data_IF_140013904741
#
_entry.id   IF_140013904741
#
_cell.length_a   1.000
_cell.length_b   1.000
_cell.length_c   1.000
_cell.angle_alpha   90.00
_cell.angle_beta   90.00
_cell.angle_gamma   90.00
#
_symmetry.space_group_name_H-M   'P 1'
#
loop_
_entity.id
_entity.type
_entity.pdbx_description
1 polymer ?
#
# COMPACT_ATOMS: atom_id res chain seq x y z
N UNK A 1 107.91 -78.97 -111.29
CA UNK A 1 107.92 -77.41 -110.50
C UNK A 1 106.79 -76.36 -110.62
N UNK A 2 106.02 -76.09 -109.76
CA UNK A 2 104.88 -75.79 -109.82
C UNK A 2 103.79 -76.34 -108.57
N UNK A 3 104.14 -75.94 -107.52
CA UNK A 3 102.95 -75.51 -105.97
C UNK A 3 101.21 -75.25 -106.73
N UNK A 4 100.48 -76.67 -106.41
CA UNK A 4 99.21 -76.44 -105.99
C UNK A 4 98.71 -77.08 -104.96
N UNK A 5 98.79 -76.19 -104.02
CA UNK A 5 98.34 -76.18 -102.08
C UNK A 5 96.71 -76.26 -102.41
N UNK A 6 96.42 -77.26 -101.38
CA UNK A 6 95.04 -77.30 -100.72
C UNK A 6 93.74 -76.08 -100.53
N UNK A 7 93.42 -76.25 -101.18
CA UNK A 7 92.22 -75.34 -101.22
C UNK A 7 90.83 -75.72 -101.16
N UNK A 8 90.06 -76.47 -100.83
CA UNK A 8 88.90 -77.87 -100.82
C UNK A 8 87.91 -78.18 -99.44
N UNK A 9 89.12 -77.80 -98.42
CA UNK A 9 88.51 -78.08 -96.83
C UNK A 9 87.75 -76.57 -96.05
N UNK A 10 88.03 -75.52 -96.85
CA UNK A 10 88.00 -74.43 -95.95
C UNK A 10 86.24 -73.62 -95.65
N UNK A 11 85.41 -74.23 -97.01
CA UNK A 11 84.48 -73.77 -97.25
C UNK A 11 83.11 -74.13 -96.52
N UNK A 12 83.23 -75.04 -96.17
CA UNK A 12 81.90 -75.97 -95.44
C UNK A 12 82.67 -75.75 -93.56
N UNK A 13 83.57 -75.55 -93.16
CA UNK A 13 83.66 -74.88 -91.54
C UNK A 13 84.02 -73.62 -91.41
N UNK A 14 83.90 -72.68 -92.63
CA UNK A 14 83.69 -71.33 -92.79
C UNK A 14 82.70 -71.06 -93.01
N UNK A 15 81.62 -71.94 -93.18
CA UNK A 15 79.77 -71.92 -93.53
C UNK A 15 79.24 -71.89 -91.62
N UNK A 16 80.03 -73.19 -91.22
CA UNK A 16 79.30 -73.55 -89.83
C UNK A 16 80.13 -72.49 -88.76
N UNK A 17 81.64 -71.97 -89.01
CA UNK A 17 81.99 -71.04 -88.32
C UNK A 17 80.89 -69.67 -88.61
N UNK A 18 80.37 -69.29 -89.73
CA UNK A 18 79.53 -67.88 -89.91
C UNK A 18 77.92 -68.25 -88.80
N UNK A 19 77.27 -69.85 -89.18
CA UNK A 19 76.73 -69.84 -88.59
C UNK A 19 76.56 -69.81 -86.97
N UNK A 20 77.37 -70.30 -86.19
CA UNK A 20 77.51 -70.48 -85.00
C UNK A 20 78.17 -68.67 -84.67
N UNK A 21 78.58 -67.96 -85.53
CA UNK A 21 79.31 -66.62 -85.17
C UNK A 21 77.78 -65.36 -85.03
N UNK A 22 76.81 -66.33 -86.15
CA UNK A 22 75.54 -65.77 -86.05
C UNK A 22 74.47 -65.81 -84.99
N UNK A 23 74.43 -67.53 -84.57
CA UNK A 23 73.67 -68.00 -83.23
C UNK A 23 74.23 -67.71 -81.45
N UNK A 24 76.05 -66.63 -81.89
CA UNK A 24 76.36 -66.60 -80.48
C UNK A 24 76.16 -65.11 -80.14
N UNK A 25 75.80 -64.63 -81.46
CA UNK A 25 75.61 -62.88 -81.79
C UNK A 25 73.95 -62.92 -81.13
N UNK A 26 72.84 -63.57 -81.62
CA UNK A 26 71.76 -63.88 -81.22
C UNK A 26 71.36 -64.32 -80.24
N UNK A 27 72.44 -65.53 -79.46
CA UNK A 27 72.45 -65.54 -78.16
C UNK A 27 73.20 -64.32 -76.88
N UNK A 28 73.85 -64.01 -77.73
CA UNK A 28 73.91 -62.16 -76.83
C UNK A 28 73.45 -61.23 -76.66
N UNK A 29 72.54 -61.27 -77.83
CA UNK A 29 71.41 -60.51 -78.04
C UNK A 29 70.11 -60.61 -77.52
N UNK A 30 69.94 -61.88 -77.56
CA UNK A 30 68.58 -62.17 -76.02
C UNK A 30 69.03 -62.08 -74.71
N UNK A 31 70.27 -62.81 -74.67
CA UNK A 31 70.57 -62.36 -72.96
C UNK A 31 70.96 -60.74 -72.74
N UNK A 32 71.04 -60.20 -73.56
CA UNK A 32 71.31 -58.35 -73.32
C UNK A 32 69.49 -58.24 -73.30
N UNK A 33 68.57 -58.56 -74.11
CA UNK A 33 67.47 -58.35 -73.77
C UNK A 33 66.86 -58.79 -72.73
N UNK A 34 67.75 -60.04 -72.03
CA UNK A 34 66.32 -60.33 -70.92
C UNK A 34 66.96 -59.83 -69.54
N UNK A 35 68.36 -59.44 -69.62
CA UNK A 35 68.99 -58.23 -68.55
C UNK A 35 68.47 -57.14 -68.75
N UNK A 36 67.90 -56.37 -69.68
CA UNK A 36 67.42 -54.90 -70.37
C UNK A 36 65.93 -55.51 -69.91
N UNK A 37 64.98 -56.29 -69.97
CA UNK A 37 63.82 -57.38 -69.61
C UNK A 37 63.84 -57.41 -67.67
N UNK A 38 64.45 -58.09 -67.25
CA UNK A 38 64.63 -58.12 -66.44
C UNK A 38 65.26 -56.81 -65.06
N UNK A 39 66.06 -55.61 -65.63
CA UNK A 39 66.15 -55.02 -64.72
C UNK A 39 64.51 -53.40 -65.16
N UNK A 40 64.04 -53.48 -66.12
CA UNK A 40 62.54 -53.09 -66.04
C UNK A 40 61.84 -53.60 -65.49
N UNK A 41 61.45 -54.89 -65.32
CA UNK A 41 61.01 -55.76 -64.19
C UNK A 41 61.40 -55.45 -62.77
N UNK A 42 62.36 -55.20 -62.30
CA UNK A 42 63.05 -54.80 -60.93
C UNK A 42 62.49 -53.83 -61.12
N UNK A 43 62.66 -52.72 -61.89
CA UNK A 43 62.30 -51.35 -61.58
C UNK A 43 60.27 -51.07 -61.55
N UNK A 44 60.18 -51.80 -62.10
CA UNK A 44 58.41 -51.96 -61.89
C UNK A 44 58.35 -52.22 -60.71
N UNK A 45 59.05 -53.81 -60.40
CA UNK A 45 58.72 -54.01 -58.86
C UNK A 45 59.14 -53.47 -57.98
N UNK A 46 60.24 -52.31 -58.33
CA UNK A 46 60.55 -51.26 -56.98
C UNK A 46 59.73 -50.02 -56.65
N UNK A 47 59.26 -49.49 -58.26
CA UNK A 47 58.03 -48.39 -58.20
C UNK A 47 56.70 -48.77 -57.85
N UNK A 48 56.57 -50.13 -58.21
CA UNK A 48 55.03 -50.64 -57.45
C UNK A 48 54.98 -50.90 -55.88
N UNK A 49 56.93 -50.63 -55.54
CA UNK A 49 56.65 -51.30 -53.52
C UNK A 49 57.11 -50.04 -53.41
N UNK A 50 57.34 -48.63 -53.66
CA UNK A 50 57.19 -47.49 -53.57
C UNK A 50 56.22 -46.60 -53.48
N UNK A 51 55.27 -47.13 -54.70
CA UNK A 51 53.97 -46.35 -54.53
C UNK A 51 52.93 -47.22 -53.14
N UNK A 52 52.99 -48.52 -53.15
CA UNK A 52 52.44 -48.79 -52.20
C UNK A 52 53.05 -48.42 -50.79
N UNK A 53 53.81 -48.33 -50.71
CA UNK A 53 54.96 -47.73 -49.26
C UNK A 53 54.30 -46.12 -49.37
N UNK A 54 53.85 -45.45 -49.95
CA UNK A 54 53.25 -44.43 -50.37
C UNK A 54 51.89 -43.96 -49.75
N UNK A 55 51.13 -44.69 -50.23
CA UNK A 55 49.69 -44.76 -50.44
C UNK A 55 49.57 -45.65 -48.56
N UNK A 56 50.30 -46.50 -48.80
CA UNK A 56 50.32 -47.20 -46.75
C UNK A 56 50.97 -45.97 -45.96
N UNK A 57 51.64 -44.98 -46.26
CA UNK A 57 51.76 -43.89 -45.49
C UNK A 57 50.71 -42.79 -45.33
N UNK A 58 49.97 -42.39 -46.85
CA UNK A 58 49.23 -41.74 -46.54
C UNK A 58 47.79 -42.28 -46.04
N UNK A 59 47.22 -43.29 -45.63
CA UNK A 59 46.20 -43.85 -44.84
C UNK A 59 46.59 -44.02 -43.95
N UNK A 60 48.27 -44.43 -43.45
CA UNK A 60 48.22 -44.06 -41.96
C UNK A 60 48.13 -42.85 -41.35
N UNK A 61 48.63 -41.75 -42.06
CA UNK A 61 48.38 -40.43 -41.52
C UNK A 61 46.90 -39.82 -41.80
N UNK A 62 46.43 -40.52 -42.68
CA UNK A 62 44.70 -40.27 -42.36
C UNK A 62 43.98 -40.47 -41.33
N UNK A 63 44.26 -41.93 -41.24
CA UNK A 63 43.87 -43.02 -39.67
C UNK A 63 44.31 -42.02 -38.92
N UNK A 64 45.26 -41.45 -38.66
CA UNK A 64 45.93 -40.58 -37.55
C UNK A 64 45.31 -39.64 -37.23
N UNK A 65 44.48 -38.99 -38.16
CA UNK A 65 44.37 -37.46 -38.23
C UNK A 65 42.63 -37.90 -37.84
N UNK A 66 42.03 -38.96 -38.21
CA UNK A 66 40.45 -39.64 -37.92
C UNK A 66 40.80 -39.52 -36.46
N UNK A 67 41.65 -40.68 -36.02
CA UNK A 67 41.48 -40.84 -34.28
C UNK A 67 41.69 -39.86 -34.16
N UNK A 68 42.52 -38.49 -34.29
CA UNK A 68 42.32 -37.79 -33.41
C UNK A 68 41.49 -36.51 -33.19
N UNK A 69 40.71 -36.54 -34.87
CA UNK A 69 39.55 -35.87 -34.42
C UNK A 69 38.62 -36.74 -33.62
N UNK A 70 38.52 -38.11 -33.63
CA UNK A 70 37.46 -38.75 -33.02
C UNK A 70 37.67 -38.49 -31.25
N UNK A 71 39.14 -38.59 -30.98
CA UNK A 71 39.40 -38.48 -29.79
C UNK A 71 38.90 -36.76 -28.88
N UNK A 72 38.96 -36.04 -29.95
CA UNK A 72 38.21 -34.27 -29.53
C UNK A 72 36.77 -34.63 -29.68
N UNK A 73 36.38 -35.34 -30.28
CA UNK A 73 34.34 -35.70 -30.66
C UNK A 73 34.70 -36.18 -29.28
N UNK A 74 35.23 -36.98 -28.21
CA UNK A 74 34.57 -37.70 -27.87
C UNK A 74 34.95 -36.97 -26.36
N UNK A 75 35.81 -36.51 -26.49
CA UNK A 75 36.77 -35.03 -25.45
C UNK A 75 35.19 -34.26 -24.99
N UNK A 76 34.47 -33.53 -26.51
CA UNK A 76 33.76 -32.43 -26.50
C UNK A 76 31.96 -33.09 -26.15
N UNK A 77 31.75 -34.49 -26.52
CA UNK A 77 30.81 -34.91 -25.72
C UNK A 77 30.86 -35.23 -24.40
N UNK A 78 32.25 -35.36 -23.85
CA UNK A 78 32.45 -35.60 -22.12
C UNK A 78 31.81 -34.49 -21.44
N UNK A 79 32.19 -32.99 -22.23
CA UNK A 79 32.50 -31.66 -21.35
C UNK A 79 30.85 -31.78 -21.75
N UNK A 80 30.01 -31.59 -22.97
CA UNK A 80 28.55 -31.08 -23.21
C UNK A 80 27.68 -32.17 -22.00
N UNK A 81 28.10 -33.41 -21.68
CA UNK A 81 27.10 -34.33 -20.62
C UNK A 81 27.75 -33.34 -19.27
N UNK A 82 28.79 -33.27 -18.90
CA UNK A 82 28.81 -32.76 -17.67
C UNK A 82 28.36 -31.28 -17.38
N UNK A 83 28.51 -30.31 -18.32
CA UNK A 83 27.46 -28.96 -18.68
C UNK A 83 25.99 -29.09 -18.59
N UNK A 84 25.88 -30.64 -19.39
CA UNK A 84 24.16 -31.06 -18.73
C UNK A 84 23.91 -31.20 -17.38
N UNK A 85 24.78 -32.51 -16.55
CA UNK A 85 24.20 -32.53 -15.40
C UNK A 85 24.53 -31.27 -14.63
N UNK A 86 25.18 -30.40 -14.93
CA UNK A 86 25.55 -29.49 -13.84
C UNK A 86 23.96 -28.31 -14.20
N UNK A 87 23.18 -28.34 -15.61
CA UNK A 87 22.40 -27.28 -15.94
C UNK A 87 21.25 -28.19 -14.98
N UNK A 88 21.07 -29.60 -15.12
CA UNK A 88 20.12 -29.98 -14.12
C UNK A 88 20.11 -29.91 -12.85
N UNK A 89 20.89 -29.85 -12.36
CA UNK A 89 21.08 -29.85 -10.43
C UNK A 89 20.75 -28.59 -10.32
N UNK A 90 20.99 -27.54 -11.39
CA UNK A 90 21.07 -26.06 -11.83
C UNK A 90 19.41 -25.69 -11.30
N UNK A 91 18.57 -26.67 -12.48
CA UNK A 91 16.93 -26.57 -12.14
C UNK A 91 16.40 -27.20 -11.54
N UNK A 92 16.87 -28.79 -10.98
CA UNK A 92 16.23 -29.12 -9.87
C UNK A 92 16.52 -27.98 -8.27
N UNK A 93 17.93 -27.02 -8.44
CA UNK A 93 17.79 -26.42 -7.21
C UNK A 93 17.02 -25.24 -7.27
N UNK A 94 16.83 -24.79 -8.58
CA UNK A 94 15.39 -23.42 -8.62
C UNK A 94 14.11 -24.20 -8.73
N UNK A 95 13.55 -25.35 -9.23
CA UNK A 95 12.25 -25.87 -8.97
C UNK A 95 12.16 -26.04 -7.24
N UNK A 96 12.93 -26.41 -6.77
CA UNK A 96 12.79 -26.44 -4.73
C UNK A 96 12.61 -24.91 -4.40
N UNK A 97 13.52 -23.93 -4.71
CA UNK A 97 13.62 -22.52 -4.45
C UNK A 97 12.18 -22.21 -4.71
N UNK A 98 11.60 -22.30 -5.79
CA UNK A 98 9.93 -21.49 -6.33
C UNK A 98 9.32 -22.59 -5.67
N UNK A 99 9.37 -24.00 -5.30
CA UNK A 99 8.52 -24.18 -4.14
C UNK A 99 8.42 -23.89 -2.65
N UNK A 100 9.46 -23.69 -2.54
CA UNK A 100 10.00 -22.83 -1.13
C UNK A 100 8.82 -21.70 -1.17
N UNK A 101 9.38 -20.17 -2.09
CA UNK A 101 8.69 -19.11 -2.56
C UNK A 101 6.91 -19.66 -2.55
N UNK A 102 6.91 -20.20 -3.14
CA UNK A 102 5.23 -20.75 -3.54
C UNK A 102 4.50 -20.74 -2.16
N UNK A 103 4.81 -21.82 -1.64
CA UNK A 103 4.57 -22.34 -0.09
C UNK A 103 4.68 -20.61 0.88
N UNK A 104 5.76 -20.35 0.93
CA UNK A 104 5.54 -18.67 1.31
C UNK A 104 4.90 -17.64 1.29
N UNK A 105 4.49 -17.61 -0.25
CA UNK A 105 3.84 -16.54 -0.46
C UNK A 105 2.09 -17.23 -0.15
N UNK A 106 1.81 -18.52 -0.33
CA UNK A 106 0.62 -19.55 0.24
C UNK A 106 0.11 -18.67 2.35
N UNK A 107 1.44 -19.31 2.91
CA UNK A 107 1.23 -18.46 4.29
C UNK A 107 1.04 -17.12 4.74
N UNK A 108 1.79 -16.40 3.81
CA UNK A 108 1.73 -14.90 3.86
C UNK A 108 0.51 -14.21 3.12
N UNK A 109 -0.19 -15.08 2.48
CA UNK A 109 -1.99 -14.82 1.94
C UNK A 109 -2.64 -14.99 3.01
N UNK A 110 -2.31 -16.07 3.54
CA UNK A 110 -3.34 -16.56 4.74
C UNK A 110 -3.36 -15.60 5.74
N UNK A 111 -2.10 -15.39 6.25
CA UNK A 111 -1.54 -14.11 7.70
C UNK A 111 -2.86 -12.96 6.73
N UNK A 112 -2.15 -12.26 6.34
CA UNK A 112 -2.62 -10.99 5.78
C UNK A 112 -4.67 -10.86 5.40
N UNK A 113 -4.77 -12.43 5.11
CA UNK A 113 -6.35 -12.81 5.25
C UNK A 113 -6.49 -12.49 6.63
N UNK A 114 -6.02 -13.51 7.65
CA UNK A 114 -6.72 -13.57 8.78
C UNK A 114 -6.11 -11.93 9.57
N UNK A 115 -5.57 -11.86 9.22
CA UNK A 115 -4.96 -10.19 10.13
C UNK A 115 -6.10 -9.08 9.45
N UNK A 116 -6.51 -9.33 8.10
CA UNK A 116 -7.63 -8.17 7.49
C UNK A 116 -9.34 -9.05 8.05
N UNK A 117 -9.15 -10.27 8.52
CA UNK A 117 -10.40 -10.32 9.78
C UNK A 117 -10.23 -9.66 10.72
N UNK A 118 -9.16 -9.96 11.23
CA UNK A 118 -9.47 -9.40 12.77
C UNK A 118 -9.62 -7.67 12.69
N UNK A 119 -8.99 -7.22 11.97
CA UNK A 119 -9.07 -5.72 11.64
C UNK A 119 -10.29 -5.21 11.68
N UNK A 120 -11.21 -6.25 10.70
CA UNK A 120 -12.47 -5.92 10.55
C UNK A 120 -13.47 -6.08 11.88
N UNK A 121 -13.35 -6.91 12.35
CA UNK A 121 -13.77 -7.44 13.45
C UNK A 121 -13.50 -6.28 14.57
N UNK A 122 -12.26 -5.91 14.86
CA UNK A 122 -11.85 -4.64 15.33
C UNK A 122 -12.32 -3.58 15.01
N UNK A 123 -12.68 -3.04 14.10
CA UNK A 123 -13.36 -2.00 13.46
C UNK A 123 -14.76 -1.53 13.88
N UNK A 124 -15.72 -3.08 13.94
CA UNK A 124 -16.67 -3.27 13.89
C UNK A 124 -17.32 -3.22 15.31
N UNK A 125 -16.42 -3.46 16.55
CA UNK A 125 -16.27 -3.59 18.05
C UNK A 125 -15.98 -1.90 18.23
N UNK A 126 -15.33 -1.45 17.78
CA UNK A 126 -14.76 0.07 18.10
C UNK A 126 -16.40 1.07 17.68
N UNK A 127 -16.64 0.58 16.25
CA UNK A 127 -17.91 1.43 15.95
C UNK A 127 -19.05 1.06 16.76
N UNK A 128 -19.44 0.10 17.44
CA UNK A 128 -20.37 -0.57 18.03
C UNK A 128 -19.62 0.44 20.06
N UNK A 129 -18.54 0.70 20.22
CA UNK A 129 -19.00 1.36 21.20
C UNK A 129 -18.03 2.62 21.35
N UNK A 130 -17.83 3.38 20.02
CA UNK A 130 -18.19 4.62 19.62
C UNK A 130 -19.75 5.20 19.74
N UNK A 131 -20.62 4.20 19.10
CA UNK A 131 -22.43 4.41 19.33
C UNK A 131 -22.60 3.97 20.94
N UNK A 132 -22.36 3.24 21.79
CA UNK A 132 -22.86 3.65 22.83
C UNK A 132 -22.15 4.75 23.88
N UNK A 133 -20.72 4.94 23.72
CA UNK A 133 -20.64 6.35 24.07
C UNK A 133 -21.22 7.20 23.63
N UNK A 134 -21.98 7.73 21.98
CA UNK A 134 -22.73 8.49 22.23
C UNK A 134 -23.84 8.67 22.59
N UNK A 135 -24.52 7.24 22.58
CA UNK A 135 -25.64 7.12 23.87
C UNK A 135 -25.33 7.39 25.12
N UNK A 136 -25.00 7.26 25.90
CA UNK A 136 -24.50 7.51 27.20
C UNK A 136 -24.08 9.27 27.45
N UNK A 137 -23.81 9.56 26.05
CA UNK A 137 -23.19 11.13 26.39
C UNK A 137 -24.58 11.86 26.11
N UNK A 138 -25.18 11.25 25.45
CA UNK A 138 -26.67 12.27 25.37
C UNK A 138 -27.78 11.93 26.59
N UNK A 139 -27.68 10.74 27.15
CA UNK A 139 -28.27 10.49 28.54
C UNK A 139 -28.12 11.38 29.23
N UNK A 140 -26.40 11.34 29.88
CA UNK A 140 -25.75 12.13 30.23
C UNK A 140 -25.96 13.89 30.38
N UNK A 141 -26.38 14.08 29.07
CA UNK A 141 -26.87 15.41 28.32
C UNK A 141 -28.00 16.31 28.85
N UNK A 142 -29.18 14.48 28.69
CA UNK A 142 -30.64 15.06 29.24
C UNK A 142 -30.63 15.18 30.78
N UNK A 143 -29.90 14.21 31.64
CA UNK A 143 -29.73 14.20 32.72
C UNK A 143 -29.19 15.94 33.57
N UNK A 144 -28.07 16.00 32.76
CA UNK A 144 -27.73 17.17 33.13
C UNK A 144 -28.76 18.53 33.13
N UNK A 145 -29.51 18.61 31.95
CA UNK A 145 -30.36 19.26 31.53
C UNK A 145 -31.62 19.49 32.30
N UNK A 146 -32.04 18.67 33.13
CA UNK A 146 -32.59 18.39 33.77
C UNK A 146 -32.22 18.81 35.71
N UNK A 147 -30.88 18.31 35.78
CA UNK A 147 -30.51 19.01 37.02
C UNK A 147 -30.27 20.69 36.96
N UNK A 148 -29.88 20.36 35.64
CA UNK A 148 -29.76 22.30 35.79
C UNK A 148 -31.12 23.49 35.98
N UNK A 149 -32.07 22.44 35.15
CA UNK A 149 -33.46 22.74 35.12
C UNK A 149 -34.33 22.59 36.74
N UNK A 150 -34.03 21.70 37.31
CA UNK A 150 -34.52 21.55 38.72
C UNK A 150 -33.78 22.30 39.35
N UNK A 151 -32.39 23.14 39.24
CA UNK A 151 -31.83 24.32 40.18
C UNK A 151 -32.11 25.13 40.14
N UNK A 152 -32.41 25.63 38.48
CA UNK A 152 -33.40 26.83 38.02
C UNK A 152 -33.91 27.18 38.85
N UNK A 153 -35.41 25.92 38.90
CA UNK A 153 -36.28 25.53 39.62
C UNK A 153 -36.48 26.54 40.97
N UNK A 154 -35.26 25.97 41.69
CA UNK A 154 -35.12 26.01 42.72
C UNK A 154 -34.75 27.09 43.26
N UNK A 155 -33.90 27.92 42.51
CA UNK A 155 -33.67 29.19 42.52
C UNK A 155 -34.22 30.35 42.33
N UNK A 156 -35.42 29.80 41.21
CA UNK A 156 -36.51 31.13 41.45
C UNK A 156 -37.40 30.74 42.77
N UNK A 157 -37.92 29.50 42.90
CA UNK A 157 -38.54 29.58 44.30
C UNK A 157 -38.08 29.99 44.93
N UNK A 158 -37.08 29.85 45.44
CA UNK A 158 -36.36 30.49 46.79
C UNK A 158 -36.08 31.93 46.59
N UNK A 159 -35.86 32.68 45.44
CA UNK A 159 -35.49 34.06 45.00
C UNK A 159 -37.61 34.75 45.27
N UNK A 160 -38.56 33.74 44.79
CA UNK A 160 -39.65 34.22 45.13
C UNK A 160 -40.28 34.79 46.39
N UNK A 161 -39.76 33.38 47.48
CA UNK A 161 -39.79 33.27 48.79
C UNK A 161 -39.08 34.51 49.11
N UNK A 162 -37.80 34.88 49.17
CA UNK A 162 -37.22 35.75 49.20
C UNK A 162 -38.17 37.37 49.14
N UNK A 163 -38.63 37.43 47.86
CA UNK A 163 -38.56 38.66 47.19
C UNK A 163 -40.41 39.07 48.14
N UNK A 164 -40.95 37.86 48.79
CA UNK A 164 -42.49 37.74 49.21
C UNK A 164 -41.90 38.24 50.98
N UNK A 165 -41.09 37.34 51.68
CA UNK A 165 -40.83 38.22 52.78
C UNK A 165 -40.18 39.40 52.67
N UNK A 166 -38.89 40.04 51.82
CA UNK A 166 -39.04 41.30 51.99
C UNK A 166 -40.10 42.20 51.41
N UNK A 167 -40.95 42.24 50.56
CA UNK A 167 -42.20 42.75 50.71
C UNK A 167 -42.93 42.81 51.99
N UNK A 168 -43.15 41.63 53.20
CA UNK A 168 -43.68 41.71 53.94
C UNK A 168 -43.10 42.33 55.17
N UNK A 169 -41.40 42.25 54.98
CA UNK A 169 -40.70 42.88 55.96
C UNK A 169 -40.70 44.38 55.84
N UNK A 170 -41.02 45.04 54.95
CA UNK A 170 -41.22 46.39 53.99
C UNK A 170 -42.00 46.86 54.36
N UNK A 171 -43.14 46.38 55.16
CA UNK A 171 -44.62 46.33 55.46
C UNK A 171 -44.82 46.62 56.72
N UNK A 172 -43.53 46.04 57.51
CA UNK A 172 -43.37 46.32 59.06
C UNK A 172 -43.36 47.88 59.30
N UNK A 173 -43.83 48.30 60.66
CA UNK A 173 -43.73 49.20 61.07
C UNK A 173 -42.05 49.76 61.07
N UNK A 174 -41.48 48.90 60.95
CA UNK A 174 -40.00 49.20 61.50
C UNK A 174 -39.19 50.09 60.38
N UNK A 175 -39.80 49.44 58.98
CA UNK A 175 -39.43 49.94 57.74
C UNK A 175 -40.15 51.09 57.06
N UNK A 176 -41.49 51.37 57.20
CA UNK A 176 -42.49 52.07 57.14
C UNK A 176 -42.06 53.70 57.54
N UNK A 177 -42.20 53.77 58.63
CA UNK A 177 -41.93 54.99 59.43
C UNK A 177 -40.41 55.92 59.06
N UNK A 178 -39.62 55.26 58.85
CA UNK A 178 -38.42 55.69 58.33
C UNK A 178 -38.43 56.22 57.31
N UNK A 179 -39.75 55.54 56.00
CA UNK A 179 -39.85 55.80 54.54
C UNK A 179 -40.96 56.90 54.83
N UNK A 180 -41.76 56.95 55.35
CA UNK A 180 -42.88 57.95 55.68
C UNK A 180 -42.12 58.95 55.86
N UNK A 181 -41.13 59.46 56.81
CA UNK A 181 -40.41 60.39 57.30
C UNK A 181 -39.94 61.17 56.01
N UNK A 182 -39.03 60.77 55.60
CA UNK A 182 -37.97 60.71 54.52
C UNK A 182 -39.39 61.03 53.40
N UNK A 183 -40.15 60.86 52.86
CA UNK A 183 -41.30 61.04 51.74
C UNK A 183 -41.86 62.58 52.58
N UNK A 184 -42.29 62.58 53.38
CA UNK A 184 -42.65 63.86 54.09
C UNK A 184 -41.52 65.25 54.26
N UNK A 185 -40.15 64.93 54.18
CA UNK A 185 -39.42 65.19 54.08
C UNK A 185 -38.88 65.58 52.57
N UNK A 186 -38.72 64.49 51.46
CA UNK A 186 -37.60 65.01 50.27
C UNK A 186 -39.54 66.13 49.33
N UNK A 187 -40.67 65.75 49.56
CA UNK A 187 -41.95 66.50 48.97
C UNK A 187 -41.55 67.79 49.24
N UNK A 188 -40.38 68.37 49.55
CA UNK A 188 -40.04 70.25 49.83
C UNK A 188 -39.20 70.32 48.32
N UNK A 189 -38.23 69.57 48.03
CA UNK A 189 -37.41 69.74 46.96
C UNK A 189 -37.89 69.76 45.25
N UNK A 190 -38.17 70.74 44.67
CA UNK A 190 -39.00 70.51 43.28
C UNK A 190 -38.21 70.06 42.17
N UNK A 191 -37.86 68.69 42.29
CA UNK A 191 -37.37 67.79 40.84
C UNK A 191 -37.81 67.75 40.09
N UNK A 192 -39.03 67.32 40.43
CA UNK A 192 -39.95 66.49 39.37
C UNK A 192 -41.29 67.24 39.06
N UNK A 193 -41.89 67.77 37.76
CA UNK A 193 -43.52 68.43 37.88
C UNK A 193 -44.44 67.68 38.02
N UNK A 194 -44.65 67.21 38.85
CA UNK A 194 -45.59 66.32 39.34
C UNK A 194 -46.40 67.38 40.49
N UNK A 195 -48.40 66.75 40.26
CA UNK A 195 -48.64 67.74 41.75
C UNK A 195 -47.98 67.03 43.38
N UNK A 196 -48.45 67.95 43.97
CA UNK A 196 -47.47 67.63 45.56
C UNK A 196 -48.03 66.08 46.14
N UNK A 197 -49.11 66.22 45.73
CA UNK A 197 -50.08 64.59 46.37
C UNK A 197 -49.52 63.66 45.95
N UNK A 198 -49.85 63.73 44.31
CA UNK A 198 -49.18 62.35 43.69
C UNK A 198 -47.55 62.12 44.12
N UNK A 199 -46.75 63.34 44.24
CA UNK A 199 -45.57 63.29 44.31
C UNK A 199 -45.18 62.05 45.76
N UNK A 200 -45.67 62.82 46.94
CA UNK A 200 -45.52 62.12 48.13
C UNK A 200 -45.57 60.72 47.72
N UNK A 201 -46.67 60.34 47.52
CA UNK A 201 -46.97 58.87 47.29
C UNK A 201 -46.54 58.06 46.23
N UNK A 202 -45.97 58.88 45.05
CA UNK A 202 -44.84 58.27 44.08
C UNK A 202 -43.35 57.90 45.21
N UNK A 203 -43.02 59.23 45.77
CA UNK A 203 -41.44 58.90 46.14
C UNK A 203 -41.68 58.21 46.82
N UNK A 204 -43.02 57.62 48.05
CA UNK A 204 -43.35 56.60 49.41
C UNK A 204 -43.04 55.21 48.13
N UNK A 205 -44.03 54.98 46.88
CA UNK A 205 -43.82 53.90 46.47
C UNK A 205 -42.51 53.78 46.16
N UNK A 206 -41.90 54.23 45.49
CA UNK A 206 -40.83 54.04 44.87
C UNK A 206 -39.24 53.50 46.10
N UNK A 207 -39.25 54.51 47.00
CA UNK A 207 -38.67 54.41 48.05
C UNK A 207 -38.75 52.95 48.54
N UNK A 208 -40.26 52.59 48.56
CA UNK A 208 -40.23 50.90 49.32
C UNK A 208 -40.19 50.23 48.71
N UNK A 209 -40.36 50.28 47.02
CA UNK A 209 -39.76 49.29 46.08
C UNK A 209 -37.77 49.58 46.21
N UNK A 210 -37.47 50.40 46.60
CA UNK A 210 -36.07 49.95 46.55
C UNK A 210 -35.33 49.65 47.56
N UNK A 211 -36.41 49.85 48.90
CA UNK A 211 -36.21 49.04 50.01
C UNK A 211 -35.99 47.38 50.23
N UNK A 212 -37.75 47.20 49.55
CA UNK A 212 -37.79 45.64 49.31
C UNK A 212 -36.22 45.10 48.21
N UNK A 213 -35.63 45.42 46.83
CA UNK A 213 -35.42 45.57 46.55
C UNK A 213 -33.87 45.04 47.07
N UNK A 214 -33.25 46.55 47.91
CA UNK A 214 -32.22 46.27 48.55
C UNK A 214 -32.00 45.19 49.77
N UNK A 215 -33.30 44.64 50.90
CA UNK A 215 -33.11 43.89 51.30
C UNK A 215 -33.11 42.37 50.66
N UNK A 216 -34.12 41.97 49.34
CA UNK A 216 -33.92 41.17 48.97
C UNK A 216 -32.60 40.86 48.48
N UNK A 217 -31.63 41.74 47.67
CA UNK A 217 -30.46 41.79 47.81
C UNK A 217 -29.80 41.19 48.75
N UNK A 218 -29.90 41.68 49.97
CA UNK A 218 -28.75 41.53 51.18
C UNK A 218 -29.10 39.89 51.32
N UNK A 219 -30.44 39.40 51.14
CA UNK A 219 -30.89 37.92 52.16
C UNK A 219 -30.26 37.27 50.38
N UNK A 220 -30.82 37.43 49.27
CA UNK A 220 -29.96 36.73 48.39
C UNK A 220 -27.96 36.07 48.75
N UNK A 221 -27.17 37.11 49.03
CA UNK A 221 -25.81 37.31 49.35
C UNK A 221 -25.97 36.34 50.49
N UNK A 222 -27.03 36.43 51.96
CA UNK A 222 -26.91 35.52 52.92
C UNK A 222 -27.08 33.93 52.30
N UNK A 223 -28.53 33.93 51.29
CA UNK A 223 -28.62 32.56 50.91
C UNK A 223 -27.78 32.16 49.92
N UNK A 224 -26.97 32.79 49.49
CA UNK A 224 -25.76 32.38 48.54
C UNK A 224 -24.42 32.04 49.54
N UNK A 225 -24.03 32.20 50.70
CA UNK A 225 -23.17 32.50 51.72
C UNK A 225 -23.15 30.97 52.44
N UNK A 226 -24.68 30.70 52.57
CA UNK A 226 -25.02 29.25 53.29
C UNK A 226 -25.07 28.22 51.96
N UNK A 227 -25.01 28.25 50.75
CA UNK A 227 -25.54 27.51 50.15
C UNK A 227 -26.25 26.96 49.45
N UNK A 228 -27.61 27.77 49.99
CA UNK A 228 -29.13 27.50 50.14
C UNK A 228 -29.66 28.16 48.38
N UNK A 229 -28.74 29.22 47.75
CA UNK A 229 -29.28 29.39 46.43
C UNK A 229 -27.57 29.44 45.87
N UNK A 230 -27.62 28.72 44.66
CA UNK A 230 -26.82 28.88 43.56
C UNK A 230 -26.07 29.37 42.52
N UNK A 231 -24.99 30.33 42.57
CA UNK A 231 -24.96 31.22 41.78
C UNK A 231 -24.78 30.86 40.51
N UNK A 232 -25.78 29.97 40.14
CA UNK A 232 -25.63 29.09 38.24
C UNK A 232 -26.17 30.53 37.50
N UNK A 233 -27.47 30.92 37.99
CA UNK A 233 -28.00 31.62 36.76
C UNK A 233 -27.75 33.42 37.60
N UNK A 234 -26.89 34.32 36.85
CA UNK A 234 -27.16 35.81 36.92
C UNK A 234 -28.80 35.72 36.42
N UNK A 235 -28.99 37.13 36.56
CA UNK A 235 -30.48 37.79 35.64
C UNK A 235 -30.20 37.32 34.31
N UNK A 236 -29.37 37.72 33.55
CA UNK A 236 -28.83 36.95 31.91
C UNK A 236 -29.38 35.48 31.76
N UNK A 237 -29.60 35.00 32.32
CA UNK A 237 -30.10 33.57 31.96
C UNK A 237 -31.49 33.22 32.39
N UNK A 238 -32.23 33.92 33.16
CA UNK A 238 -33.65 34.42 33.35
C UNK A 238 -34.20 34.97 32.05
N UNK A 239 -33.55 36.11 31.71
CA UNK A 239 -33.47 36.65 30.35
C UNK A 239 -33.47 36.20 29.15
N UNK A 240 -32.54 35.04 29.01
CA UNK A 240 -32.70 34.38 27.61
C UNK A 240 -33.54 33.40 27.66
N UNK A 241 -33.48 32.91 28.79
CA UNK A 241 -35.10 31.68 28.85
C UNK A 241 -36.42 32.48 28.41
N UNK A 242 -37.12 33.33 29.25
CA UNK A 242 -37.73 34.43 28.87
C UNK A 242 -37.94 34.52 27.16
N UNK A 243 -36.85 35.27 26.59
CA UNK A 243 -36.60 35.42 25.47
C UNK A 243 -36.95 34.24 24.24
N UNK A 244 -36.40 33.00 24.44
CA UNK A 244 -36.70 31.42 24.52
C UNK A 244 -38.07 31.42 24.82
N UNK A 245 -38.75 31.61 25.35
CA UNK A 245 -40.07 31.00 25.90
C UNK A 245 -40.98 31.88 24.69
N UNK A 246 -40.83 33.15 25.08
CA UNK A 246 -41.63 34.45 24.37
C UNK A 246 -41.47 33.82 22.91
N UNK A 247 -39.89 33.76 22.30
CA UNK A 247 -39.96 32.83 20.71
C UNK A 247 -40.89 31.80 20.51
N UNK A 248 -40.76 30.93 21.33
CA UNK A 248 -41.77 29.67 21.35
C UNK A 248 -43.00 30.12 20.90
N UNK A 249 -43.73 30.42 22.23
CA UNK A 249 -45.07 31.32 22.09
C UNK A 249 -45.01 32.19 20.69
N UNK A 250 -44.61 33.35 20.55
CA UNK A 250 -44.54 33.69 19.20
C UNK A 250 -44.58 32.87 17.83
N UNK A 251 -44.15 31.96 17.52
CA UNK A 251 -44.06 31.05 16.54
C UNK A 251 -45.23 30.00 16.57
N UNK A 252 -46.05 29.97 17.62
CA UNK A 252 -47.08 29.20 17.85
C UNK A 252 -48.44 29.96 17.46
N UNK A 253 -47.74 31.27 17.86
CA UNK A 253 -49.29 32.52 17.37
C UNK A 253 -49.04 32.59 16.33
N UNK A 254 -48.09 33.44 15.65
CA UNK A 254 -47.63 33.42 14.36
C UNK A 254 -47.15 32.27 13.59
N UNK A 255 -47.96 31.12 12.37
CA UNK A 255 -47.90 30.35 12.01
C UNK A 255 -47.36 30.77 10.68
N UNK A 256 -45.89 30.31 10.69
CA UNK A 256 -44.93 30.89 9.79
C UNK A 256 -45.83 30.93 8.39
N UNK A 257 -46.19 32.09 7.35
CA UNK A 257 -47.04 32.14 6.22
C UNK A 257 -45.86 30.85 5.40
N UNK A 258 -45.00 30.66 5.97
CA UNK A 258 -44.28 29.86 4.54
C UNK A 258 -44.72 28.42 4.32
N UNK A 259 -45.60 28.08 5.31
CA UNK A 259 -45.95 26.42 5.11
C UNK A 259 -47.69 26.14 4.51
N UNK A 260 -47.56 27.52 4.01
CA UNK A 260 -48.67 27.41 3.17
C UNK A 260 -48.40 27.57 1.53
N UNK A 261 -47.13 27.93 1.13
CA UNK A 261 -46.74 28.05 -0.36
C UNK A 261 -46.25 26.93 -1.19
N UNK A 262 -45.79 25.69 -0.15
CA UNK A 262 -45.24 24.46 -1.11
C UNK A 262 -46.84 23.52 -1.68
N UNK A 263 -47.93 23.63 -0.98
CA UNK A 263 -48.67 22.58 -1.64
C UNK A 263 -49.34 23.03 -2.70
N UNK A 264 -48.77 24.23 -3.81
CA UNK A 264 -49.23 24.67 -4.92
C UNK A 264 -48.15 24.18 -5.79
N UNK A 265 -47.59 23.96 -5.83
CA UNK A 265 -46.26 23.72 -7.18
C UNK A 265 -46.30 22.18 -7.74
N UNK A 266 -47.40 21.16 -7.67
CA UNK A 266 -46.85 20.22 -8.60
C UNK A 266 -48.49 19.52 -9.08
N UNK A 267 -48.63 20.68 -9.92
CA UNK A 267 -49.62 20.38 -11.26
C UNK A 267 -48.13 20.26 -12.26
N UNK A 268 -48.15 18.84 -12.61
CA UNK A 268 -46.98 18.39 -14.06
C UNK A 268 -48.16 18.94 -15.71
N UNK A 269 -47.87 19.71 -15.81
CA UNK A 269 -48.00 19.83 -17.69
C UNK A 269 -47.25 19.15 -18.17
N UNK A 270 -48.37 18.18 -18.97
CA UNK A 270 -48.30 17.13 -20.34
C UNK A 270 -46.26 17.08 -20.85
#
# INVERSE_FOLDING_TARGET
MGEQVSEKGNGAAISKRNELVVAVREYQDSQRELVLAQSRASALSLMLGLSNRAENARLAKEQTLINTRLDLGEEAILNIQEQVDDQEKVIQCVDSKVSDQTATIEHLEKKVKSHKKHLDSLAAEYQKEMQEQRSLIDKHRKEFGMLILSKLKQDATLDTVILLFAYVFAKSPLVNWPVQMFSSVTGIIPLLPMKRENRSIAVSQLSRVFVVLFIARAMRIVAARHGLHNSVGGPEVYAAQIVELLKLRLKLILPSKQDVKEENTEQPSN
#
